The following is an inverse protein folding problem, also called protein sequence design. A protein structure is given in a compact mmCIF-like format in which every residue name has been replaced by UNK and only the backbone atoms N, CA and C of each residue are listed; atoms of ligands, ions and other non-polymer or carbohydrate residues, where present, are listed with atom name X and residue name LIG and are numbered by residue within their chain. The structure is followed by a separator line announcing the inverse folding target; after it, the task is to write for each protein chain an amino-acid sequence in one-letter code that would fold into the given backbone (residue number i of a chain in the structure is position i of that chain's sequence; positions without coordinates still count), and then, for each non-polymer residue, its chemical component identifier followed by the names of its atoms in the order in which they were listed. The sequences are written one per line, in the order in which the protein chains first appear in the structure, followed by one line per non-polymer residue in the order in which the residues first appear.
data_IF_393999315105
#
_entry.id   IF_393999315105
#
_cell.length_a   1.000
_cell.length_b   1.000
_cell.length_c   1.000
_cell.angle_alpha   90.00
_cell.angle_beta   90.00
_cell.angle_gamma   90.00
#
_symmetry.space_group_name_H-M   'P 1'
#
loop_
_entity.id
_entity.type
_entity.pdbx_description
1 polymer ?
#
# COMPACT_ATOMS: atom_id res chain seq x y z
N UNK A 1 -50.08 23.64 17.40
CA UNK A 1 -49.51 22.69 16.95
C UNK A 1 -48.84 22.47 16.11
N UNK A 2 -49.15 23.31 15.35
CA UNK A 2 -48.32 23.52 13.42
C UNK A 2 -47.44 24.24 13.64
N UNK A 3 -46.86 24.77 14.45
CA UNK A 3 -45.68 25.94 14.32
C UNK A 3 -44.43 25.25 14.84
N UNK A 4 -43.96 24.62 15.71
CA UNK A 4 -43.20 23.75 16.53
C UNK A 4 -42.50 23.02 15.70
N UNK A 5 -43.06 21.92 14.26
CA UNK A 5 -42.84 21.50 13.27
C UNK A 5 -41.83 21.79 12.10
N UNK A 6 -42.73 23.16 12.18
CA UNK A 6 -41.87 24.47 10.92
C UNK A 6 -40.02 24.61 11.17
N UNK A 7 -40.17 24.90 12.62
CA UNK A 7 -39.10 25.11 13.28
C UNK A 7 -38.07 24.07 12.66
N UNK A 8 -38.28 22.84 13.43
CA UNK A 8 -37.55 21.84 13.77
C UNK A 8 -37.11 20.98 12.18
N UNK A 9 -38.17 20.90 10.95
CA UNK A 9 -37.31 21.15 10.05
C UNK A 9 -36.68 22.39 8.99
N UNK A 10 -37.21 23.37 9.61
CA UNK A 10 -35.77 24.34 8.57
C UNK A 10 -34.40 24.12 9.74
N UNK A 11 -34.21 24.34 10.99
CA UNK A 11 -32.91 24.23 12.14
C UNK A 11 -32.38 22.55 11.23
N UNK A 12 -32.92 21.49 11.10
CA UNK A 12 -32.30 20.28 10.24
C UNK A 12 -31.94 20.54 9.04
N UNK A 13 -32.49 21.46 8.05
CA UNK A 13 -32.60 21.87 6.76
C UNK A 13 -30.85 23.15 6.67
N UNK A 14 -31.21 23.68 8.00
CA UNK A 14 -29.93 24.52 7.94
C UNK A 14 -28.77 23.75 8.20
N UNK A 15 -28.92 22.70 8.84
CA UNK A 15 -27.62 21.56 9.57
C UNK A 15 -27.15 20.92 8.40
N UNK A 16 -27.95 20.37 7.50
CA UNK A 16 -27.95 19.60 5.98
C UNK A 16 -27.18 20.70 5.60
N UNK A 17 -27.35 21.90 5.01
CA UNK A 17 -26.75 22.99 4.31
C UNK A 17 -25.64 23.33 4.81
N UNK A 18 -25.28 23.49 5.61
CA UNK A 18 -23.99 23.69 6.51
C UNK A 18 -22.61 22.79 6.44
N UNK A 19 -23.38 21.12 6.41
CA UNK A 19 -22.41 20.44 5.90
C UNK A 19 -22.06 19.51 4.58
N UNK A 20 -23.45 20.33 3.57
CA UNK A 20 -23.56 20.48 2.64
C UNK A 20 -22.27 21.31 1.63
N UNK A 21 -21.86 22.46 2.33
CA UNK A 21 -20.92 23.34 2.12
C UNK A 21 -19.43 23.54 2.38
N UNK A 22 -19.12 21.89 2.62
CA UNK A 22 -17.54 21.83 2.76
C UNK A 22 -17.45 20.49 1.64
N UNK A 23 -17.79 21.38 0.36
CA UNK A 23 -16.87 20.27 -0.77
C UNK A 23 -15.66 20.87 -0.68
N UNK A 24 -14.72 20.14 -0.37
CA UNK A 24 -13.06 20.84 -0.34
C UNK A 24 -13.10 21.20 -1.86
N UNK A 25 -12.38 22.10 -1.86
CA UNK A 25 -12.51 23.45 -3.17
C UNK A 25 -11.36 21.89 -4.10
N UNK A 26 -11.81 22.21 -5.40
CA UNK A 26 -11.31 21.13 -6.39
C UNK A 26 -10.27 20.92 -6.40
N UNK A 27 -9.33 21.84 -6.23
CA UNK A 27 -7.75 22.34 -6.10
C UNK A 27 -7.17 21.76 -4.56
N UNK A 28 -8.20 20.54 -4.10
CA UNK A 28 -7.46 19.94 -3.07
C UNK A 28 -5.98 19.11 -3.60
N UNK A 29 -4.56 20.08 -2.81
CA UNK A 29 -3.35 19.29 -3.53
C UNK A 29 -2.86 18.67 -2.38
N UNK A 30 -2.69 17.44 -2.25
CA UNK A 30 -2.35 16.52 -1.39
C UNK A 30 -0.88 16.81 -0.45
N UNK A 31 -0.16 17.18 -2.00
CA UNK A 31 1.38 17.34 -2.17
C UNK A 31 1.68 18.62 -1.62
N UNK A 32 0.48 19.69 -1.59
CA UNK A 32 1.26 21.16 -1.10
C UNK A 32 0.43 21.33 0.11
N UNK A 33 1.23 21.94 1.13
CA UNK A 33 0.35 22.37 2.58
C UNK A 33 0.80 23.56 1.99
N UNK A 34 -0.22 24.62 2.36
CA UNK A 34 -0.33 26.39 2.27
C UNK A 34 -0.15 26.75 3.74
N UNK A 35 0.91 27.30 3.96
CA UNK A 35 1.37 28.08 5.76
C UNK A 35 1.42 29.69 5.33
N UNK A 36 1.19 30.64 6.22
CA UNK A 36 1.26 31.86 6.66
C UNK A 36 2.56 32.41 5.89
N UNK A 37 4.12 31.61 5.58
CA UNK A 37 4.78 31.41 5.25
C UNK A 37 5.39 31.34 3.82
N UNK A 38 4.18 30.79 3.25
CA UNK A 38 3.93 30.47 1.61
C UNK A 38 3.57 28.74 1.64
N UNK A 39 3.48 28.07 0.36
CA UNK A 39 3.45 27.23 -0.10
C UNK A 39 4.77 25.92 0.44
N UNK A 40 4.48 24.58 1.06
CA UNK A 40 5.31 23.74 1.96
C UNK A 40 4.78 22.44 0.66
N UNK A 41 5.65 22.43 -0.42
CA UNK A 41 5.05 20.94 -1.22
C UNK A 41 5.73 20.08 -0.08
N UNK A 42 4.61 18.71 -0.05
CA UNK A 42 5.32 17.29 0.35
C UNK A 42 6.61 16.73 -0.42
N UNK A 43 7.56 16.14 0.00
CA UNK A 43 8.70 15.78 -0.96
C UNK A 43 8.96 14.95 0.76
N UNK A 44 9.46 13.86 -0.16
CA UNK A 44 10.91 12.69 0.33
C UNK A 44 12.22 13.14 1.10
N UNK A 45 13.08 14.48 0.33
CA UNK A 45 13.68 15.16 0.70
C UNK A 45 12.91 16.46 1.76
N UNK A 46 11.98 16.86 1.96
CA UNK A 46 11.69 17.63 3.19
C UNK A 46 10.90 17.00 3.95
N UNK A 47 11.26 15.83 4.42
CA UNK A 47 10.24 14.76 5.47
C UNK A 47 10.82 15.21 6.71
N UNK A 48 12.19 15.18 6.85
CA UNK A 48 12.76 15.95 8.09
C UNK A 48 12.62 16.97 8.82
N UNK A 49 12.07 18.18 7.83
CA UNK A 49 11.50 19.73 8.32
C UNK A 49 10.26 19.42 9.10
N UNK A 50 9.28 18.48 8.82
CA UNK A 50 7.72 17.96 9.10
C UNK A 50 7.74 17.18 10.27
N UNK A 51 9.10 15.99 10.45
CA UNK A 51 9.33 14.94 10.88
C UNK A 51 9.60 15.90 12.63
N UNK A 52 10.74 16.90 12.25
CA UNK A 52 11.78 17.77 13.71
C UNK A 52 10.62 18.62 13.93
N UNK A 53 9.26 19.40 13.33
CA UNK A 53 8.51 19.42 14.35
C UNK A 53 7.65 19.16 14.59
N UNK A 54 6.79 17.86 14.42
CA UNK A 54 6.10 17.33 14.45
C UNK A 54 5.37 16.69 16.06
N UNK A 55 4.98 16.68 16.32
CA UNK A 55 3.91 16.51 17.70
C UNK A 55 2.48 15.82 17.55
N UNK A 56 2.72 14.46 17.80
CA UNK A 56 0.63 13.81 18.38
C UNK A 56 -0.48 15.18 18.60
N UNK A 57 -0.89 15.14 17.87
CA UNK A 57 -2.42 16.04 18.65
C UNK A 57 -1.96 17.19 17.98
N UNK A 58 -1.03 18.23 17.57
CA UNK A 58 -0.57 18.83 16.96
C UNK A 58 -0.37 18.85 15.13
N UNK A 59 -1.23 19.17 14.68
CA UNK A 59 -1.39 18.99 12.95
C UNK A 59 -0.48 19.83 12.41
N UNK A 60 0.45 19.30 11.92
CA UNK A 60 1.35 20.20 10.72
C UNK A 60 0.80 21.91 10.51
N UNK A 61 1.60 22.01 10.45
CA UNK A 61 1.70 23.41 10.24
C UNK A 61 1.11 24.03 8.58
N UNK A 62 0.03 24.80 8.42
CA UNK A 62 -0.69 25.25 7.39
C UNK A 62 -2.26 24.05 7.04
N UNK A 63 -2.28 23.28 7.88
CA UNK A 63 -3.23 22.35 8.13
C UNK A 63 -4.24 22.44 9.54
N UNK A 64 -5.06 22.72 8.97
CA UNK A 64 -6.39 22.65 10.60
C UNK A 64 -5.94 21.23 10.96
N UNK A 65 -7.09 21.17 12.00
CA UNK A 65 -7.52 19.92 12.81
C UNK A 65 -7.72 19.09 12.11
N UNK A 66 -9.17 19.48 11.34
CA UNK A 66 -9.91 18.63 10.46
C UNK A 66 -9.10 18.37 9.13
N UNK A 67 -8.12 19.33 8.56
CA UNK A 67 -7.88 17.96 7.20
C UNK A 67 -6.38 17.31 7.86
N UNK A 68 -6.15 17.29 9.18
CA UNK A 68 -5.04 16.23 9.47
C UNK A 68 -5.63 15.28 10.12
N UNK A 69 -6.90 15.09 10.84
CA UNK A 69 -7.76 14.18 10.78
C UNK A 69 -8.48 13.57 9.76
N UNK A 70 -7.96 13.53 8.76
CA UNK A 70 -8.53 13.00 7.06
C UNK A 70 -7.20 11.83 6.78
N UNK A 71 -5.92 12.28 7.57
CA UNK A 71 -5.01 11.27 7.15
C UNK A 71 -4.51 10.09 8.51
N UNK A 72 -5.72 10.66 9.45
CA UNK A 72 -5.30 9.42 11.41
C UNK A 72 -6.42 8.50 10.82
N UNK A 73 -6.16 7.26 10.46
CA UNK A 73 -6.46 5.93 10.82
C UNK A 73 -7.26 5.31 12.33
N UNK A 74 -8.25 5.44 12.72
CA UNK A 74 -8.60 4.91 14.10
C UNK A 74 -8.81 3.54 14.06
N UNK A 75 -8.62 2.69 12.76
CA UNK A 75 -8.53 1.33 12.58
C UNK A 75 -7.42 0.88 13.03
N UNK A 76 -7.61 -0.54 13.80
CA UNK A 76 -6.04 -1.26 13.85
C UNK A 76 -6.41 -2.61 13.49
N UNK A 77 -5.37 -3.18 12.61
CA UNK A 77 -5.16 -4.28 11.60
C UNK A 77 -5.98 -5.69 12.38
N UNK A 78 -7.12 -5.79 11.50
CA UNK A 78 -7.66 -7.36 12.20
C UNK A 78 -6.76 -8.47 12.24
N UNK A 79 -7.02 -9.73 12.64
CA UNK A 79 -6.34 -11.14 12.47
C UNK A 79 -6.69 -11.26 11.16
N UNK A 80 -6.05 -12.12 10.49
CA UNK A 80 -6.65 -13.07 9.23
C UNK A 80 -6.25 -14.71 9.62
N UNK A 81 -7.48 -15.29 8.85
CA UNK A 81 -7.56 -16.61 9.34
C UNK A 81 -6.71 -17.02 7.99
N UNK A 82 -5.51 -17.99 8.11
CA UNK A 82 -4.22 -18.18 7.84
C UNK A 82 -4.30 -20.07 7.52
N UNK A 83 -5.26 -20.94 7.92
CA UNK A 83 -5.51 -22.15 8.52
C UNK A 83 -5.98 -22.61 7.50
N UNK A 84 -5.22 -23.97 6.72
CA UNK A 84 -5.58 -24.90 5.46
C UNK A 84 -6.91 -25.06 5.19
N UNK A 85 -7.94 -25.12 6.45
CA UNK A 85 -9.53 -25.71 5.73
C UNK A 85 -9.92 -24.55 5.32
N UNK A 86 -9.58 -23.33 4.84
CA UNK A 86 -9.93 -22.02 4.19
C UNK A 86 -9.38 -21.72 3.15
N UNK A 87 -8.69 -22.44 2.27
CA UNK A 87 -7.91 -22.42 1.21
C UNK A 87 -8.84 -23.45 0.39
N UNK A 88 -9.06 -22.37 -1.21
CA UNK A 88 -9.67 -23.02 -2.30
C UNK A 88 -8.65 -24.53 -2.28
N UNK A 89 -7.91 -24.26 -2.82
CA UNK A 89 -6.68 -25.15 -2.73
C UNK A 89 -5.29 -25.49 -1.66
N UNK A 90 -5.48 -26.37 -1.58
CA UNK A 90 -4.37 -26.94 -0.56
C UNK A 90 -3.18 -27.34 -1.03
N UNK A 91 -2.95 -26.87 -2.29
CA UNK A 91 -1.51 -26.86 -2.97
C UNK A 91 -0.82 -25.91 -3.04
N UNK A 92 -1.70 -24.61 -2.94
CA UNK A 92 -1.26 -23.17 -2.75
C UNK A 92 -0.59 -22.93 -1.38
N UNK A 93 0.75 -22.28 -1.11
CA UNK A 93 1.28 -22.58 0.11
C UNK A 93 0.57 -21.10 1.00
N UNK A 94 0.25 -21.23 2.12
CA UNK A 94 -0.18 -19.98 2.80
C UNK A 94 0.75 -19.43 3.37
N UNK A 95 1.74 -19.59 3.30
CA UNK A 95 2.87 -18.22 3.85
C UNK A 95 3.08 -17.61 2.80
N UNK A 96 2.65 -18.07 1.37
CA UNK A 96 3.23 -16.78 0.22
C UNK A 96 2.66 -15.90 0.96
N UNK A 97 3.26 -14.10 0.34
CA UNK A 97 2.84 -13.05 0.76
C UNK A 97 2.65 -12.42 -0.59
N UNK A 98 2.00 -11.40 -0.65
CA UNK A 98 2.19 -10.08 -1.80
C UNK A 98 2.10 -8.96 -1.46
N UNK A 99 2.86 -8.47 -1.92
CA UNK A 99 3.06 -6.76 -1.85
C UNK A 99 2.76 -5.97 -3.13
N UNK A 100 1.59 -5.16 -2.88
CA UNK A 100 1.33 -3.95 -4.38
C UNK A 100 1.57 -2.45 -3.84
N UNK A 101 2.67 -2.39 -4.61
CA UNK A 101 3.44 -0.34 -4.15
C UNK A 101 2.34 0.28 -5.78
N UNK A 102 1.52 1.00 -5.27
CA UNK A 102 0.91 1.38 -6.30
C UNK A 102 1.09 3.17 -5.46
N UNK A 103 1.56 4.15 -6.95
CA UNK A 103 1.02 5.56 -6.61
C UNK A 103 -0.40 6.22 -7.18
N UNK A 104 -1.36 5.82 -6.17
CA UNK A 104 -2.39 6.27 -6.11
C UNK A 104 -3.02 7.49 -5.99
N UNK A 105 -2.49 8.52 -6.26
CA UNK A 105 -2.21 9.95 -5.93
C UNK A 105 -1.85 10.66 -7.27
N UNK A 106 -1.55 9.69 -8.43
CA UNK A 106 -0.61 10.26 -9.45
C UNK A 106 -1.49 11.22 -10.51
N UNK A 107 -1.16 12.12 -10.77
CA UNK A 107 -1.65 13.45 -11.31
C UNK A 107 -1.67 12.54 -12.88
N UNK A 108 -0.38 11.61 -13.44
CA UNK A 108 -0.65 11.41 -14.60
C UNK A 108 -1.41 10.01 -14.80
N UNK A 109 -2.16 9.23 -13.94
CA UNK A 109 -2.45 7.98 -14.13
C UNK A 109 -4.15 8.34 -13.71
N UNK A 110 -4.49 9.49 -13.60
CA UNK A 110 -5.95 9.45 -13.30
C UNK A 110 -6.91 9.40 -14.61
N UNK A 111 -7.99 8.99 -13.89
CA UNK A 111 -9.40 8.94 -14.24
C UNK A 111 -9.60 10.70 -15.09
N UNK A 112 -9.89 10.64 -16.07
CA UNK A 112 -10.04 12.37 -16.28
C UNK A 112 -11.28 12.67 -16.20
N UNK A 113 -12.62 11.33 -16.00
CA UNK A 113 -13.88 11.98 -16.15
C UNK A 113 -13.61 11.58 -14.31
N UNK A 114 -13.27 11.18 -13.34
CA UNK A 114 -13.59 10.84 -11.95
C UNK A 114 -12.82 12.32 -10.84
N UNK A 115 -13.72 12.24 -9.79
CA UNK A 115 -13.72 13.92 -9.04
C UNK A 115 -11.48 13.15 -8.49
N UNK A 116 -10.83 14.37 -8.52
CA UNK A 116 -9.50 14.06 -8.37
C UNK A 116 -9.44 14.83 -6.71
N UNK A 117 -9.66 14.54 -5.54
CA UNK A 117 -8.91 14.61 -4.30
C UNK A 117 -9.30 13.75 -3.37
N UNK A 118 -9.32 14.06 -2.51
CA UNK A 118 -9.30 13.38 -1.30
C UNK A 118 -9.87 11.92 -0.87
N UNK A 119 -10.89 11.62 -1.73
CA UNK A 119 -11.13 10.88 -2.43
C UNK A 119 -11.20 9.84 -3.69
N UNK A 120 -10.05 10.67 -4.09
CA UNK A 120 -9.66 10.05 -5.93
C UNK A 120 -8.63 8.40 -5.15
N UNK A 121 -8.80 7.95 -5.67
CA UNK A 121 -7.97 6.43 -6.23
C UNK A 121 -8.81 5.50 -7.28
N UNK A 122 -8.13 4.54 -7.43
CA UNK A 122 -8.37 3.48 -8.14
C UNK A 122 -9.30 2.89 -6.92
N UNK A 123 -10.82 1.90 -7.27
CA UNK A 123 -11.33 0.72 -6.18
C UNK A 123 -10.41 0.04 -6.25
N UNK A 124 -9.18 -0.60 -5.43
CA UNK A 124 -9.53 -2.04 -4.69
C UNK A 124 -10.10 -2.70 -3.99
N UNK A 125 -9.98 -4.13 -4.67
CA UNK A 125 -11.29 -4.90 -4.67
C UNK A 125 -10.68 -6.44 -3.85
N UNK A 126 -9.24 -6.48 -4.09
CA UNK A 126 -8.62 -7.59 -4.02
C UNK A 126 -7.68 -8.01 -3.08
N UNK A 127 -8.30 -6.76 -1.73
CA UNK A 127 -7.48 -7.22 -0.50
C UNK A 127 -7.72 -8.62 0.32
N UNK A 128 -8.06 -9.59 -0.23
CA UNK A 128 -8.05 -10.98 -0.13
C UNK A 128 -6.68 -11.89 -0.30
N UNK A 129 -6.07 -10.99 -1.14
CA UNK A 129 -5.24 -11.85 -1.71
C UNK A 129 -3.48 -10.90 -1.35
N UNK A 130 -3.88 -9.61 -0.55
CA UNK A 130 -2.41 -9.08 -0.66
C UNK A 130 -2.26 -8.81 1.03
N UNK A 131 -0.73 -8.98 1.11
CA UNK A 131 -0.44 -8.62 2.60
C UNK A 131 -0.25 -7.42 3.00
N UNK A 132 0.16 -6.38 2.32
CA UNK A 132 0.93 -4.93 1.74
C UNK A 132 0.12 -4.21 0.50
N UNK A 133 -0.56 -2.45 0.90
CA UNK A 133 -0.86 -2.10 -0.01
C UNK A 133 -0.17 -1.23 0.76
N UNK A 134 0.94 -0.52 -0.49
CA UNK A 134 1.67 0.56 -0.10
C UNK A 134 1.34 2.20 -1.32
N UNK A 135 1.40 3.08 -0.90
CA UNK A 135 0.93 4.14 -1.56
C UNK A 135 1.93 5.26 -1.77
N UNK A 136 2.90 4.60 -3.27
CA UNK A 136 4.12 5.55 -3.10
C UNK A 136 4.16 7.06 -3.37
N UNK A 137 2.66 7.51 -3.69
CA UNK A 137 2.69 9.04 -3.93
C UNK A 137 2.10 10.03 -2.23
N UNK A 138 2.91 9.22 -0.70
CA UNK A 138 2.78 9.48 0.27
C UNK A 138 4.17 9.90 1.20
N UNK A 139 4.90 10.70 0.18
CA UNK A 139 5.89 11.31 0.54
C UNK A 139 6.24 11.66 2.26
N UNK A 140 5.02 12.15 3.19
CA UNK A 140 5.47 12.75 4.42
C UNK A 140 4.40 11.30 5.36
N UNK A 141 4.65 9.89 4.94
CA UNK A 141 3.75 9.04 5.46
C UNK A 141 2.05 9.58 5.60
N UNK A 142 1.83 10.10 5.58
CA UNK A 142 0.11 10.56 5.27
C UNK A 142 -0.76 9.91 4.08
N UNK A 143 -1.37 9.04 4.34
CA UNK A 143 -2.01 8.21 3.40
C UNK A 143 -3.29 8.55 4.35
N UNK A 144 -4.49 8.56 3.20
CA UNK A 144 -5.51 8.83 3.73
C UNK A 144 -6.44 7.46 4.67
N UNK A 145 -6.65 8.18 5.75
CA UNK A 145 -7.63 7.24 6.83
C UNK A 145 -8.72 6.28 5.87
N UNK A 146 -9.45 6.70 5.04
CA UNK A 146 -10.35 5.96 4.47
C UNK A 146 -9.14 4.50 3.65
N UNK A 147 -7.96 4.38 3.00
CA UNK A 147 -7.55 3.75 2.77
C UNK A 147 -7.06 2.81 3.98
N UNK A 148 -6.35 3.47 5.05
CA UNK A 148 -5.27 3.28 6.17
C UNK A 148 -6.42 1.84 6.96
N UNK A 149 -8.23 2.86 6.84
CA UNK A 149 -9.26 1.88 7.76
C UNK A 149 -9.40 1.20 6.72
N UNK A 150 -9.01 1.03 5.44
CA UNK A 150 -9.34 -0.34 4.47
C UNK A 150 -8.87 -1.72 4.56
N UNK A 151 -7.43 -1.07 4.58
CA UNK A 151 -6.67 -2.15 5.23
C UNK A 151 -6.38 -2.88 6.20
N UNK A 152 -6.25 -2.18 7.36
CA UNK A 152 -6.70 -2.43 8.17
C UNK A 152 -8.22 -3.16 8.64
N UNK A 153 -8.50 -2.95 8.18
CA UNK A 153 -10.16 -3.59 8.54
C UNK A 153 -10.08 -5.37 7.63
N UNK A 154 -9.39 -5.65 6.46
CA UNK A 154 -8.82 -6.62 5.93
C UNK A 154 -7.45 -7.22 6.40
N UNK A 155 -7.25 -6.58 7.77
CA UNK A 155 -5.69 -7.32 8.46
C UNK A 155 -4.60 -7.20 7.05
N UNK A 156 -4.46 -5.90 6.58
CA UNK A 156 -3.04 -5.87 5.58
C UNK A 156 -2.50 -4.29 5.93
N UNK A 157 -1.36 -4.47 5.91
CA UNK A 157 -0.55 -3.64 5.88
C UNK A 157 -0.62 -2.60 5.00
N UNK A 158 -0.57 -1.24 5.21
CA UNK A 158 -0.96 -0.44 4.55
C UNK A 158 0.79 0.50 4.92
N UNK A 159 1.18 0.78 3.51
CA UNK A 159 2.28 1.40 3.84
C UNK A 159 2.53 2.63 2.51
N UNK A 160 3.53 3.09 3.31
CA UNK A 160 4.00 4.71 2.57
C UNK A 160 5.44 4.85 2.43
N UNK A 161 5.10 5.36 1.38
CA UNK A 161 6.99 5.95 1.76
C UNK A 161 7.82 6.65 2.34
N UNK A 162 8.77 6.01 2.74
CA UNK A 162 10.03 7.59 3.48
C UNK A 162 11.03 7.98 2.87
N UNK A 163 11.52 7.58 2.04
CA UNK A 163 12.77 8.01 1.31
C UNK A 163 12.55 7.47 -0.15
N UNK A 164 13.18 7.92 -1.40
CA UNK A 164 13.02 8.07 -2.68
C UNK A 164 13.86 8.49 -3.69
N UNK A 165 15.46 8.18 -3.03
CA UNK A 165 16.55 9.37 -3.15
C UNK A 165 17.00 8.32 -4.20
N UNK A 166 16.48 8.59 -5.77
CA UNK A 166 17.42 7.70 -6.80
C UNK A 166 18.43 8.48 -7.62
N UNK A 167 19.14 7.78 -8.22
CA UNK A 167 20.11 8.63 -8.43
C UNK A 167 21.31 9.81 -7.61
N UNK A 168 20.86 9.39 -6.69
CA UNK A 168 21.87 10.38 -5.61
C UNK A 168 22.51 9.74 -4.72
N UNK A 169 24.01 10.17 -4.20
CA UNK A 169 24.95 9.86 -3.31
C UNK A 169 24.55 10.37 -1.96
N UNK A 170 23.72 9.17 -1.25
CA UNK A 170 23.15 9.36 0.13
C UNK A 170 24.29 9.55 1.41
N UNK A 171 24.83 10.34 2.22
CA UNK A 171 25.98 9.88 3.43
C UNK A 171 25.49 10.69 4.60
N UNK A 172 25.30 10.39 5.76
CA UNK A 172 24.75 10.76 6.97
C UNK A 172 25.93 12.13 7.54
N UNK A 173 27.10 12.22 6.63
CA UNK A 173 28.03 13.43 6.68
C UNK A 173 27.79 14.46 6.00
N UNK A 174 27.07 13.71 4.99
CA UNK A 174 26.31 15.59 4.22
C UNK A 174 25.02 16.36 4.44
N UNK A 175 25.24 16.86 3.81
CA UNK A 175 23.78 18.19 4.16
C UNK A 175 22.89 18.52 2.94
N UNK A 176 23.75 17.58 1.95
CA UNK A 176 22.46 18.17 1.12
C UNK A 176 20.88 17.34 1.10
N UNK A 177 20.32 17.83 0.31
CA UNK A 177 18.24 17.39 0.25
C UNK A 177 18.09 15.84 0.20
N UNK A 178 19.29 14.92 0.07
CA UNK A 178 18.69 13.90 -0.26
C UNK A 178 19.51 12.88 1.40
N UNK A 179 20.07 13.49 1.81
CA UNK A 179 21.06 12.91 3.05
C UNK A 179 20.05 13.21 4.70
N UNK A 180 19.71 14.77 4.43
CA UNK A 180 19.02 15.05 5.49
C UNK A 180 17.70 14.48 6.55
N UNK A 181 16.79 13.38 5.96
CA UNK A 181 15.81 12.76 6.19
C UNK A 181 16.74 11.68 7.05
N UNK A 182 17.86 10.62 6.73
CA UNK A 182 18.18 9.88 6.43
C UNK A 182 18.94 10.40 8.66
N UNK A 183 19.89 11.56 7.74
CA UNK A 183 20.79 12.13 9.40
C UNK A 183 19.88 12.46 10.27
N UNK A 184 18.73 12.98 9.80
CA UNK A 184 17.90 12.88 10.85
C UNK A 184 17.27 12.01 12.07
N UNK A 185 16.78 11.28 11.04
CA UNK A 185 16.51 10.18 11.64
C UNK A 185 17.13 9.00 12.51
N UNK A 186 18.51 9.00 12.22
CA UNK A 186 19.43 8.58 12.63
C UNK A 186 20.28 9.44 13.77
N UNK A 187 19.97 10.21 13.92
CA UNK A 187 20.74 11.35 15.34
C UNK A 187 20.86 10.15 16.29
N UNK A 188 22.34 10.20 17.20
CA UNK A 188 22.06 9.61 18.48
C UNK A 188 22.32 10.52 19.27
N UNK A 189 22.07 10.35 20.94
CA UNK A 189 22.18 10.96 21.74
C UNK A 189 24.04 10.98 22.24
N UNK A 190 24.30 11.47 23.79
CA UNK A 190 25.57 11.17 23.57
C UNK A 190 25.95 9.92 24.55
N UNK A 191 24.69 8.99 24.44
CA UNK A 191 25.15 7.63 25.11
C UNK A 191 24.96 6.58 23.79
N UNK A 192 24.86 7.06 22.41
CA UNK A 192 24.88 6.51 21.18
C UNK A 192 23.39 5.77 21.03
N UNK A 193 22.07 6.32 21.87
CA UNK A 193 21.05 5.64 21.59
C UNK A 193 20.16 6.65 20.49
N UNK A 194 19.40 6.08 19.08
CA UNK A 194 19.13 7.01 18.39
C UNK A 194 17.66 7.49 18.76
N UNK A 195 17.57 9.03 18.64
CA UNK A 195 16.78 9.91 19.36
C UNK A 195 15.42 9.79 18.74
N UNK A 196 15.81 9.08 17.31
CA UNK A 196 14.22 9.91 16.21
C UNK A 196 13.36 8.17 16.14
N UNK A 197 14.11 7.26 16.49
CA UNK A 197 13.58 5.44 16.24
C UNK A 197 12.20 5.69 17.23
N UNK A 198 11.76 5.85 18.22
CA UNK A 198 10.79 5.92 18.88
C UNK A 198 9.70 6.93 18.41
N UNK A 199 10.28 8.37 17.89
CA UNK A 199 9.00 9.23 17.57
C UNK A 199 8.66 9.02 15.93
N UNK A 200 9.37 8.42 15.62
CA UNK A 200 8.71 7.63 14.21
C UNK A 200 8.15 6.53 14.51
N UNK A 201 8.07 5.64 15.17
CA UNK A 201 7.25 4.40 15.28
C UNK A 201 5.76 5.07 16.09
N UNK A 202 5.96 6.03 16.87
CA UNK A 202 5.03 7.06 17.55
C UNK A 202 4.44 7.76 16.11
N UNK A 203 4.90 8.77 15.11
CA UNK A 203 4.64 9.31 13.92
C UNK A 203 3.75 7.96 13.21
N UNK A 204 4.06 7.24 12.70
CA UNK A 204 3.29 6.04 12.04
C UNK A 204 2.20 5.70 13.18
N UNK A 205 2.21 5.20 14.06
CA UNK A 205 1.38 4.92 14.76
C UNK A 205 -0.17 5.90 15.19
N UNK A 206 0.44 7.51 14.96
CA UNK A 206 -0.65 8.34 15.30
C UNK A 206 -1.27 8.41 14.05
N UNK A 207 -0.56 8.17 12.68
CA UNK A 207 -1.75 8.15 11.61
C UNK A 207 -2.26 6.76 11.23
N UNK A 208 -2.11 5.74 11.35
CA UNK A 208 -2.38 4.15 11.35
C UNK A 208 -1.62 3.63 10.37
N UNK A 209 -0.39 3.99 10.35
CA UNK A 209 0.53 3.83 8.82
C UNK A 209 1.44 2.27 9.76
N UNK A 210 1.64 0.80 9.00
CA UNK A 210 2.36 0.31 9.36
C UNK A 210 3.08 -0.51 8.65
N UNK A 211 3.21 0.06 7.36
CA UNK A 211 4.14 -0.61 6.07
C UNK A 211 4.88 1.24 5.96
N UNK A 212 6.20 0.80 5.88
CA UNK A 212 7.25 1.83 5.57
C UNK A 212 8.39 1.37 4.16
N UNK A 213 7.94 2.31 2.75
CA UNK A 213 8.36 1.61 2.16
C UNK A 213 9.94 3.24 1.93
N UNK A 214 11.12 1.87 1.69
CA UNK A 214 11.86 2.82 1.01
C UNK A 214 13.02 2.96 -0.14
N UNK A 215 12.88 3.46 -1.28
CA UNK A 215 13.28 3.34 -2.89
C UNK A 215 14.65 3.33 -2.60
N UNK A 216 15.50 1.94 -2.63
CA UNK A 216 16.61 2.67 -2.18
C UNK A 216 17.83 2.68 -3.59
N UNK A 217 17.77 3.48 -4.61
CA UNK A 217 18.12 3.80 -5.50
C UNK A 217 19.27 4.59 -5.50
N UNK A 218 20.16 4.45 -4.83
CA UNK A 218 20.79 5.76 -4.19
C UNK A 218 22.38 5.06 -4.08
N UNK A 219 23.68 5.83 -4.17
CA UNK A 219 24.88 5.18 -4.07
C UNK A 219 24.93 5.58 -2.51
N UNK A 220 25.80 5.03 -1.95
CA UNK A 220 25.94 4.91 -0.57
C UNK A 220 27.68 4.61 0.05
N UNK A 221 27.77 4.55 1.56
CA UNK A 221 28.92 3.65 1.76
C UNK A 221 28.75 2.94 3.09
N UNK A 222 29.48 1.92 3.20
CA UNK A 222 29.69 0.92 4.23
C UNK A 222 28.96 1.65 5.73
N UNK A 223 29.73 2.58 6.17
CA UNK A 223 29.22 3.20 7.20
C UNK A 223 28.12 3.56 7.50
N UNK A 224 27.64 4.56 6.04
CA UNK A 224 26.03 4.43 6.21
C UNK A 224 25.26 3.69 6.24
N UNK A 225 25.76 3.01 5.16
CA UNK A 225 24.33 1.20 5.31
C UNK A 225 24.36 0.89 6.90
N UNK A 226 25.13 0.53 7.52
CA UNK A 226 25.42 0.15 8.78
C UNK A 226 24.52 1.06 9.81
N UNK A 227 24.78 2.52 9.75
CA UNK A 227 23.60 3.10 10.78
C UNK A 227 22.15 3.49 10.12
N UNK A 228 21.78 3.05 9.26
CA UNK A 228 20.93 3.04 8.75
C UNK A 228 19.97 1.51 8.86
N UNK A 229 21.07 0.37 9.05
CA UNK A 229 19.84 -0.88 9.28
C UNK A 229 19.89 -0.90 10.64
N UNK A 230 20.97 -0.22 11.72
CA UNK A 230 20.48 -0.24 13.41
C UNK A 230 19.65 0.28 13.33
N UNK A 231 19.44 1.38 13.14
CA UNK A 231 18.55 2.50 13.08
C UNK A 231 16.69 1.67 12.86
N UNK A 232 17.03 0.87 11.89
CA UNK A 232 16.05 0.43 11.53
C UNK A 232 15.55 -0.83 12.66
N UNK A 233 16.64 -2.01 12.66
CA UNK A 233 16.24 -2.65 13.97
C UNK A 233 16.13 -1.91 15.20
N UNK A 234 16.42 -1.06 15.57
CA UNK A 234 16.26 -0.69 16.88
C UNK A 234 14.25 -0.01 16.76
N UNK A 235 14.32 0.52 15.96
CA UNK A 235 13.06 1.13 15.24
C UNK A 235 11.96 -0.17 15.75
N UNK A 236 11.72 -1.26 15.28
CA UNK A 236 11.53 -2.76 15.59
C UNK A 236 11.10 -3.02 16.72
N UNK A 237 11.74 -2.66 17.97
CA UNK A 237 12.08 -2.59 19.40
C UNK A 237 11.68 -1.45 20.03
N UNK A 238 11.47 -0.35 19.33
CA UNK A 238 10.82 1.16 20.14
C UNK A 238 9.44 0.95 19.05
N UNK A 239 8.91 -0.01 18.13
CA UNK A 239 7.68 0.23 17.66
C UNK A 239 6.96 -0.96 18.64
N UNK A 240 7.44 -2.10 18.78
CA UNK A 240 6.73 -2.75 19.59
C UNK A 240 6.60 -2.83 21.45
N UNK A 241 7.49 -1.74 21.70
CA UNK A 241 7.63 -1.35 23.24
C UNK A 241 6.49 -0.48 23.07
N UNK A 242 5.64 -0.28 22.28
CA UNK A 242 4.92 0.99 22.51
C UNK A 242 3.34 0.21 21.61
N UNK A 243 3.49 -1.15 21.36
CA UNK A 243 2.49 -2.12 21.11
C UNK A 243 2.00 -1.46 19.57
N UNK A 244 2.81 -0.93 19.06
CA UNK A 244 2.44 -1.10 17.56
C UNK A 244 3.72 -1.71 16.48
N UNK A 245 3.10 -2.72 15.95
CA UNK A 245 4.21 -3.40 14.74
C UNK A 245 3.97 -2.76 13.93
N UNK A 246 5.17 -2.35 12.58
CA UNK A 246 5.16 -2.34 11.11
C UNK A 246 6.29 -3.01 10.35
N UNK A 247 5.85 -3.01 9.41
CA UNK A 247 6.86 -3.83 8.19
C UNK A 247 7.57 -2.56 7.22
N UNK A 248 8.97 -2.92 7.43
CA UNK A 248 9.96 -2.52 6.21
C UNK A 248 9.92 -2.75 5.26
N UNK A 249 9.35 -2.16 4.03
CA UNK A 249 10.09 -2.65 2.85
C UNK A 249 11.32 -1.82 2.15
N UNK A 250 12.30 -2.57 1.95
CA UNK A 250 13.61 -2.20 1.08
C UNK A 250 13.33 -2.72 -0.35
N UNK A 251 13.39 -2.02 -0.95
CA UNK A 251 13.98 -2.06 -3.03
C UNK A 251 15.32 -2.61 -2.91
N UNK A 252 15.65 -3.82 -3.18
CA UNK A 252 17.03 -4.32 -3.55
C UNK A 252 17.33 -3.87 -4.63
N UNK A 253 18.48 -2.97 -4.50
CA UNK A 253 18.88 -2.08 -5.28
C UNK A 253 20.43 -1.28 -4.86
N UNK A 254 20.33 -0.77 -3.55
CA UNK A 254 21.06 -0.56 -2.82
C UNK A 254 21.83 -1.55 -2.02
N UNK A 255 22.94 -1.67 -2.23
CA UNK A 255 23.16 -3.15 -0.90
C UNK A 255 24.09 -2.76 0.08
N UNK A 256 24.67 -3.55 1.28
CA UNK A 256 25.09 -3.34 2.27
C UNK A 256 26.38 -2.80 2.14
N UNK A 257 27.13 -2.56 1.05
CA UNK A 257 28.05 -1.38 0.63
C UNK A 257 27.73 -0.44 0.29
N UNK A 258 26.79 -0.04 -0.07
CA UNK A 258 26.00 1.37 -0.41
C UNK A 258 26.47 1.46 -2.03
N UNK A 259 26.73 0.09 -2.89
CA UNK A 259 26.94 0.02 -4.07
C UNK A 259 25.46 -0.03 -4.56
N UNK A 260 24.82 0.37 -6.17
CA UNK A 260 23.43 0.61 -6.75
C UNK A 260 23.62 -0.69 -7.48
N UNK A 261 23.42 -1.84 -7.26
CA UNK A 261 23.96 -3.59 -7.77
C UNK A 261 22.79 -3.90 -8.12
N UNK A 262 21.26 -3.76 -7.59
CA UNK A 262 19.92 -4.71 -7.76
C UNK A 262 20.27 -5.73 -7.39
N UNK A 263 20.89 -6.56 -6.69
CA UNK A 263 21.22 -7.63 -6.50
C UNK A 263 20.37 -9.15 -6.75
N UNK A 264 19.01 -8.94 -6.69
CA UNK A 264 18.16 -9.72 -7.41
C UNK A 264 17.76 -10.69 -6.74
N UNK A 265 18.34 -11.02 -5.30
CA UNK A 265 18.06 -12.27 -4.59
C UNK A 265 19.16 -11.93 -3.23
N UNK A 266 18.81 -12.77 -2.19
CA UNK A 266 19.52 -13.03 -1.24
C UNK A 266 20.67 -13.30 -0.83
N UNK A 267 22.12 -12.03 -1.01
CA UNK A 267 23.00 -12.98 -0.94
C UNK A 267 23.86 -12.06 -0.03
N UNK A 268 25.49 -12.43 -0.25
CA UNK A 268 26.59 -11.75 0.72
C UNK A 268 26.51 -10.05 0.69
N UNK A 269 25.99 -9.70 0.09
CA UNK A 269 25.92 -7.74 -0.15
C UNK A 269 24.49 -7.56 0.09
N UNK A 270 23.65 -8.19 0.42
CA UNK A 270 22.35 -7.32 1.18
C UNK A 270 21.69 -8.19 1.97
N UNK A 271 22.14 -9.78 2.76
CA UNK A 271 21.69 -10.01 3.98
C UNK A 271 21.86 -9.25 5.15
N UNK A 272 22.32 -8.17 5.40
CA UNK A 272 22.55 -7.32 6.42
C UNK A 272 21.03 -6.27 6.59
N UNK A 273 20.86 -5.86 5.34
CA UNK A 273 19.90 -5.12 5.02
C UNK A 273 18.66 -5.95 5.62
N UNK A 274 18.39 -7.46 4.75
CA UNK A 274 17.32 -8.39 5.29
C UNK A 274 17.54 -8.62 6.73
N UNK A 275 18.55 -9.18 7.26
CA UNK A 275 18.63 -9.11 8.43
C UNK A 275 18.60 -11.21 9.05
N UNK A 276 18.82 -11.31 10.54
CA UNK A 276 18.45 -12.38 10.83
C UNK A 276 17.06 -12.63 11.74
N UNK A 277 17.08 -13.88 11.89
CA UNK A 277 15.53 -14.12 12.43
C UNK A 277 15.60 -13.51 14.29
N UNK A 278 16.76 -13.18 14.56
CA UNK A 278 16.94 -12.62 16.35
C UNK A 278 17.05 -11.14 15.78
N UNK A 279 17.37 -10.38 14.88
CA UNK A 279 17.52 -8.86 14.30
C UNK A 279 17.26 -8.68 12.71
N UNK A 280 15.91 -8.65 12.64
CA UNK A 280 14.98 -8.24 11.98
C UNK A 280 15.20 -6.40 11.45
N UNK A 281 15.96 -6.39 9.72
CA UNK A 281 15.96 -5.31 10.04
C UNK A 281 15.14 -5.24 8.54
N UNK A 282 14.72 -5.43 7.49
CA UNK A 282 13.89 -5.45 6.31
C UNK A 282 12.64 -6.71 6.63
N UNK A 283 11.46 -6.30 6.67
CA UNK A 283 10.17 -7.46 6.65
C UNK A 283 10.21 -7.83 4.96
N UNK A 284 10.34 -6.77 4.22
CA UNK A 284 10.06 -6.92 2.25
C UNK A 284 11.25 -6.89 2.08
N UNK A 285 12.26 -7.17 1.88
CA UNK A 285 13.09 -7.42 0.95
C UNK A 285 12.75 -7.36 -0.37
N UNK A 286 12.32 -6.16 -0.92
CA UNK A 286 11.93 -6.29 -2.66
C UNK A 286 12.84 -6.57 -3.49
N UNK A 287 12.77 -7.45 -4.36
CA UNK A 287 14.13 -7.58 -5.89
C UNK A 287 13.76 -7.26 -7.03
N UNK A 288 14.55 -6.78 -7.28
CA UNK A 288 14.87 -5.91 -8.78
C UNK A 288 14.08 -6.82 -9.74
N UNK A 289 13.13 -6.40 -11.10
CA UNK A 289 12.69 -7.28 -11.56
C UNK A 289 12.99 -8.00 -12.74
N UNK A 290 14.60 -8.51 -12.83
CA UNK A 290 14.97 -9.57 -13.64
C UNK A 290 16.10 -10.76 -12.84
N UNK A 291 15.27 -11.33 -11.61
CA UNK A 291 15.54 -12.26 -10.94
C UNK A 291 14.86 -13.35 -12.13
N UNK A 292 15.88 -14.43 -11.61
CA UNK A 292 15.64 -15.87 -12.46
C UNK A 292 15.30 -17.03 -11.39
N UNK A 293 14.96 -18.20 -11.85
CA UNK A 293 14.95 -19.25 -11.12
C UNK A 293 15.84 -19.54 -10.37
N UNK A 294 17.21 -19.80 -10.54
CA UNK A 294 18.44 -19.82 -9.76
C UNK A 294 18.17 -18.65 -8.53
N UNK A 295 18.07 -17.91 -8.96
CA UNK A 295 18.18 -16.69 -7.44
C UNK A 295 17.03 -16.63 -6.85
N UNK A 296 15.83 -17.09 -7.21
CA UNK A 296 14.79 -16.97 -6.37
C UNK A 296 15.03 -18.57 -5.53
N UNK A 297 15.63 -20.20 -6.11
CA UNK A 297 16.06 -20.80 -5.24
C UNK A 297 17.38 -20.34 -4.65
N UNK A 298 18.42 -19.82 -4.48
CA UNK A 298 19.26 -19.44 -3.88
C UNK A 298 18.80 -18.71 -2.95
N UNK A 299 17.97 -17.73 -2.76
CA UNK A 299 17.04 -16.85 -1.52
C UNK A 299 16.43 -17.46 -0.52
N UNK A 300 16.05 -18.69 -1.23
CA UNK A 300 14.79 -19.80 -0.21
C UNK A 300 16.11 -20.65 0.50
N UNK A 301 16.95 -20.37 0.19
CA UNK A 301 18.24 -21.42 1.16
C UNK A 301 18.96 -20.17 2.19
N UNK A 302 19.77 -18.85 1.32
CA UNK A 302 19.73 -18.00 2.21
C UNK A 302 19.26 -17.29 3.40
N UNK A 303 17.68 -17.10 2.69
CA UNK A 303 16.58 -16.73 3.69
C UNK A 303 17.05 -17.96 5.26
N UNK A 304 16.67 -19.05 4.92
CA UNK A 304 16.82 -20.47 5.73
C UNK A 304 18.14 -19.85 6.73
N UNK A 305 19.13 -19.90 5.57
CA UNK A 305 20.43 -19.97 6.85
C UNK A 305 20.46 -18.85 7.74
N UNK A 306 19.78 -17.54 7.54
CA UNK A 306 19.80 -16.29 8.27
C UNK A 306 18.25 -16.85 9.45
N UNK A 307 17.96 -17.80 9.34
CA UNK A 307 16.85 -18.18 10.45
C UNK A 307 15.48 -16.97 10.07
N UNK A 308 15.27 -16.67 8.82
CA UNK A 308 14.13 -15.97 8.20
C UNK A 308 13.41 -17.00 7.70
N UNK A 309 11.94 -16.40 7.34
CA UNK A 309 10.88 -16.82 6.39
C UNK A 309 11.02 -16.65 5.08
N UNK A 310 11.26 -17.61 4.01
CA UNK A 310 11.65 -17.06 2.66
C UNK A 310 10.76 -16.19 1.60
N UNK A 311 9.32 -16.16 3.16
CA UNK A 311 8.06 -15.39 2.23
C UNK A 311 8.27 -13.86 2.11
N UNK A 312 9.62 -13.48 3.18
CA UNK A 312 9.82 -11.99 3.57
C UNK A 312 10.52 -11.70 2.42
N UNK A 313 11.37 -12.48 1.29
CA UNK A 313 11.39 -12.27 0.24
C UNK A 313 10.49 -11.90 -1.27
N UNK A 314 10.64 -10.73 -1.67
CA UNK A 314 9.65 -11.03 -2.54
C UNK A 314 10.24 -10.71 -4.37
N UNK A 315 9.94 -11.54 -5.07
CA UNK A 315 10.28 -11.10 -6.58
C UNK A 315 9.29 -10.16 -7.06
N UNK A 316 10.08 -9.39 -7.17
CA UNK A 316 9.56 -8.03 -8.17
C UNK A 316 8.94 -7.88 -8.91
N UNK A 317 7.86 -7.85 -9.55
CA UNK A 317 7.16 -6.75 -11.01
C UNK A 317 7.23 -5.81 -11.15
N UNK A 318 7.70 -5.32 -12.52
CA UNK A 318 7.22 -3.86 -12.73
C UNK A 318 6.26 -3.87 -13.93
N UNK A 319 5.34 -3.84 -13.19
CA UNK A 319 3.63 -3.98 -13.96
C UNK A 319 3.41 -2.44 -14.42
N UNK A 320 3.93 -1.69 -14.29
CA UNK A 320 3.79 -0.23 -14.68
C UNK A 320 5.10 -0.08 -16.02
N UNK A 321 6.16 -0.74 -16.17
CA UNK A 321 6.72 -0.55 -17.11
C UNK A 321 7.01 -1.76 -18.18
N UNK A 322 6.28 -2.76 -17.43
CA UNK A 322 6.38 -4.54 -18.28
C UNK A 322 5.19 -5.46 -18.34
N UNK A 323 4.17 -4.47 -17.56
CA UNK A 323 3.06 -5.31 -17.49
C UNK A 323 3.07 -7.08 -16.72
N UNK A 324 2.65 -7.68 -16.96
CA UNK A 324 2.88 -9.38 -16.35
C UNK A 324 3.86 -10.18 -17.71
N UNK A 325 4.80 -9.08 -18.07
CA UNK A 325 5.95 -10.01 -19.26
C UNK A 325 6.65 -10.49 -17.87
N UNK A 326 6.32 -11.97 -17.79
CA UNK A 326 7.55 -12.62 -17.02
C UNK A 326 7.92 -13.67 -17.19
N UNK A 327 8.75 -14.99 -17.96
CA UNK A 327 8.40 -16.06 -18.38
C UNK A 327 8.95 -17.34 -16.70
N UNK A 328 8.93 -15.99 -15.76
CA UNK A 328 9.37 -17.05 -14.54
C UNK A 328 8.13 -17.57 -13.31
N UNK A 329 7.00 -17.36 -14.01
CA UNK A 329 5.95 -17.98 -12.90
C UNK A 329 5.99 -19.59 -12.63
N UNK A 330 6.27 -19.84 -12.91
CA UNK A 330 6.58 -21.25 -12.78
C UNK A 330 7.27 -21.82 -11.80
N UNK A 331 8.82 -20.39 -11.93
CA UNK A 331 9.64 -20.86 -11.05
C UNK A 331 9.27 -20.29 -9.46
N UNK A 332 8.05 -19.00 -9.62
CA UNK A 332 7.50 -18.43 -7.80
C UNK A 332 6.50 -20.11 -7.38
N UNK A 333 6.11 -20.87 -8.19
CA UNK A 333 5.21 -21.77 -7.49
C UNK A 333 6.43 -22.59 -6.98
N UNK A 334 7.28 -23.45 -7.36
CA UNK A 334 8.47 -24.35 -7.13
C UNK A 334 9.20 -23.54 -5.77
N UNK A 335 9.74 -22.22 -5.67
CA UNK A 335 10.60 -21.54 -5.20
C UNK A 335 9.37 -21.25 -3.25
N UNK A 336 9.73 -21.09 -2.25
CA UNK A 336 9.32 -20.33 -1.16
C UNK A 336 9.76 -18.64 -1.43
N UNK A 337 8.97 -17.98 -2.11
CA UNK A 337 9.32 -16.65 -2.67
C UNK A 337 7.87 -15.87 -2.59
N UNK A 338 7.81 -14.98 -2.29
CA UNK A 338 6.33 -13.90 -2.10
C UNK A 338 6.30 -13.22 -3.48
N UNK A 339 5.35 -12.59 -3.57
CA UNK A 339 5.07 -11.89 -5.03
C UNK A 339 5.23 -10.21 -4.91
N UNK A 340 5.63 -9.39 -5.40
CA UNK A 340 5.57 -7.75 -5.34
C UNK A 340 5.86 -7.22 -6.21
N UNK A 341 4.36 -6.58 -6.61
CA UNK A 341 4.22 -5.41 -7.98
C UNK A 341 4.45 -4.08 -7.18
N UNK A 342 4.70 -3.58 -8.43
CA UNK A 342 5.42 -2.23 -8.80
C UNK A 342 4.45 -1.36 -9.65
N UNK A 343 3.40 -0.89 -9.44
CA UNK A 343 2.45 0.07 -10.35
C UNK A 343 1.62 -1.13 -10.90
N UNK A 344 1.00 -1.55 -9.67
CA UNK A 344 0.51 -2.43 -10.09
C UNK A 344 -1.76 -1.98 -10.37
N UNK A 345 -1.49 -0.83 -10.59
CA UNK A 345 -2.77 -0.22 -11.51
C UNK A 345 -2.70 0.54 -12.85
N UNK A 346 -1.41 -0.03 -13.43
CA UNK A 346 -0.38 0.73 -14.12
C UNK A 346 -1.61 1.24 -15.83
N UNK A 347 -1.01 2.07 -16.11
CA UNK A 347 -1.69 2.84 -17.33
C UNK A 347 -1.33 1.14 -18.60
N UNK A 348 -0.52 0.72 -18.61
CA UNK A 348 -0.79 -0.31 -19.57
C UNK A 348 -1.68 -1.37 -19.39
N UNK A 349 -1.83 -1.72 -18.50
CA UNK A 349 -2.34 -2.83 -17.76
C UNK A 349 -3.68 -2.86 -17.52
N UNK A 350 -4.54 -1.89 -17.02
CA UNK A 350 -5.05 -1.59 -16.17
C UNK A 350 -5.93 -0.44 -16.66
N UNK A 351 -5.19 0.65 -16.29
CA UNK A 351 -5.53 2.15 -16.13
C UNK A 351 -5.93 2.33 -17.40
N UNK A 352 -5.01 2.37 -18.71
CA UNK A 352 -5.37 3.24 -19.87
C UNK A 352 -6.21 2.41 -20.50
N UNK A 353 -6.08 0.63 -20.09
CA UNK A 353 -6.84 -0.17 -21.17
C UNK A 353 -8.12 -0.02 -20.70
N UNK A 354 -8.53 0.33 -19.28
CA UNK A 354 -9.89 0.07 -19.03
C UNK A 354 -10.31 1.59 -19.51
N UNK A 355 -9.61 3.07 -19.37
CA UNK A 355 -10.01 4.09 -20.39
C UNK A 355 -10.58 3.81 -21.70
N UNK A 356 -9.66 3.22 -22.37
CA UNK A 356 -9.57 2.96 -24.12
C UNK A 356 -11.48 2.09 -24.16
N UNK A 357 -11.36 0.91 -23.25
CA UNK A 357 -12.45 -0.05 -23.28
C UNK A 357 -13.69 0.86 -22.73
N UNK A 358 -13.56 2.39 -22.22
CA UNK A 358 -15.05 2.64 -21.66
C UNK A 358 -15.05 3.91 -22.79
N UNK A 359 -16.35 3.75 -23.08
CA UNK A 359 -17.33 4.89 -22.93
C UNK A 359 -17.93 6.14 -22.43
N UNK A 360 -17.76 5.43 -21.27
CA UNK A 360 -18.46 6.62 -20.08
C UNK A 360 -18.00 6.10 -18.46
N UNK A 361 -18.07 6.98 -17.80
CA UNK A 361 -17.18 6.90 -16.37
C UNK A 361 -17.77 5.25 -15.61
N UNK A 362 -18.86 4.82 -15.98
CA UNK A 362 -19.27 3.75 -15.58
C UNK A 362 -18.71 2.64 -16.32
N UNK A 363 -18.16 2.94 -17.44
CA UNK A 363 -17.59 1.69 -18.31
C UNK A 363 -16.36 1.07 -17.93
N UNK A 364 -15.38 2.46 -17.96
CA UNK A 364 -14.24 2.76 -17.31
C UNK A 364 -14.38 2.11 -16.07
N UNK A 365 -14.99 2.62 -15.24
CA UNK A 365 -14.73 1.90 -13.87
C UNK A 365 -15.30 0.71 -13.74
N UNK A 366 -15.92 -0.23 -14.67
CA UNK A 366 -16.25 -1.79 -14.51
C UNK A 366 -15.24 -2.26 -15.08
N UNK A 367 -14.83 -2.01 -16.56
CA UNK A 367 -13.65 -1.92 -17.12
C UNK A 367 -12.41 -2.33 -16.08
N UNK A 368 -12.28 -1.22 -15.44
CA UNK A 368 -10.80 -1.46 -14.12
C UNK A 368 -11.33 -2.63 -13.33
N UNK A 369 -12.06 -2.22 -12.58
CA UNK A 369 -12.47 -3.63 -11.37
C UNK A 369 -12.53 -5.16 -12.34
N UNK A 370 -13.22 -5.18 -13.92
CA UNK A 370 -12.79 -6.31 -14.48
C UNK A 370 -11.43 -6.96 -14.66
N UNK A 371 -10.40 -5.76 -14.98
CA UNK A 371 -9.22 -6.28 -15.66
C UNK A 371 -8.43 -6.64 -14.25
N UNK A 372 -9.08 -5.96 -13.27
CA UNK A 372 -7.93 -6.13 -11.68
C UNK A 372 -9.07 -7.46 -11.18
N UNK A 373 -9.77 -7.75 -11.42
CA UNK A 373 -10.61 -9.12 -11.02
C UNK A 373 -9.51 -9.92 -11.29
N UNK A 374 -9.41 -10.07 -12.95
CA UNK A 374 -8.99 -11.08 -14.03
C UNK A 374 -7.32 -11.61 -13.40
N UNK A 375 -6.31 -10.34 -12.93
CA UNK A 375 -5.13 -10.11 -12.61
C UNK A 375 -5.05 -11.50 -11.07
N UNK A 376 -6.19 -11.38 -10.43
CA UNK A 376 -6.22 -12.12 -9.42
C UNK A 376 -6.77 -13.40 -9.58
N UNK A 377 -7.98 -13.54 -9.95
CA UNK A 377 -8.23 -14.98 -10.50
C UNK A 377 -8.48 -15.11 -11.82
N UNK A 378 -7.66 -14.42 -12.28
CA UNK A 378 -7.55 -15.48 -14.09
C UNK A 378 -8.56 -15.03 -14.63
N UNK A 379 -8.05 -14.95 -16.02
CA UNK A 379 -8.85 -14.98 -17.44
C UNK A 379 -10.24 -15.63 -17.18
N UNK A 380 -10.45 -16.53 -16.56
CA UNK A 380 -11.71 -17.39 -16.27
C UNK A 380 -12.71 -17.48 -15.04
N UNK A 381 -12.08 -15.83 -14.44
CA UNK A 381 -12.67 -14.93 -13.76
C UNK A 381 -13.07 -16.37 -11.97
N UNK A 382 -12.65 -17.34 -12.06
CA UNK A 382 -13.04 -18.44 -10.96
C UNK A 382 -11.53 -18.82 -10.31
N UNK A 383 -11.56 -18.12 -8.98
CA UNK A 383 -9.98 -18.38 -8.32
C UNK A 383 -9.56 -19.89 -7.62
N UNK A 384 -11.16 -20.61 -8.30
CA UNK A 384 -11.51 -22.81 -7.89
C UNK A 384 -10.71 -23.42 -8.92
N UNK A 385 -10.57 -22.61 -9.83
CA UNK A 385 -9.24 -23.12 -11.32
C UNK A 385 -7.90 -23.32 -10.68
N UNK A 386 -6.94 -24.11 -11.29
CA UNK A 386 -5.70 -23.97 -11.04
C UNK A 386 -5.12 -24.06 -12.55
N UNK A 387 -5.16 -23.34 -13.90
CA UNK A 387 -4.74 -23.41 -14.93
C UNK A 387 -3.33 -23.83 -14.80
N UNK A 388 -2.85 -24.10 -16.32
CA UNK A 388 -1.29 -24.29 -16.30
C UNK A 388 -1.03 -22.67 -16.11
N UNK A 389 0.66 -22.33 -15.16
CA UNK A 389 1.25 -21.48 -15.60
C UNK A 389 1.61 -21.40 -16.92
N UNK A 390 1.47 -19.91 -17.29
CA UNK A 390 2.44 -19.92 -19.13
C UNK A 390 3.63 -19.58 -18.40
N UNK A 391 4.52 -19.80 -19.55
CA UNK A 391 5.72 -20.04 -19.92
C UNK A 391 6.34 -18.94 -20.45
N UNK A 392 5.48 -18.54 -21.75
CA UNK A 392 5.69 -17.81 -22.30
C UNK A 392 4.63 -16.41 -22.48
N UNK A 393 5.17 -14.88 -21.33
CA UNK A 393 4.28 -14.01 -20.87
C UNK A 393 4.61 -12.99 -22.08
N UNK A 394 4.18 -13.01 -23.08
CA UNK A 394 4.09 -12.17 -23.90
C UNK A 394 2.85 -10.77 -23.69
N UNK A 395 2.59 -11.18 -22.64
CA UNK A 395 1.10 -10.48 -22.34
C UNK A 395 0.83 -9.08 -22.71
N UNK A 396 0.29 -8.66 -24.09
CA UNK A 396 -0.36 -7.21 -24.00
C UNK A 396 -1.42 -7.19 -22.79
N UNK A 397 -2.39 -5.66 -23.20
CA UNK A 397 -3.15 -5.47 -21.97
C UNK A 397 -4.28 -6.29 -22.59
N UNK A 398 -4.19 -6.83 -23.67
CA UNK A 398 -5.54 -7.65 -24.23
C UNK A 398 -5.68 -8.96 -23.49
N UNK A 399 -4.26 -9.65 -23.15
CA UNK A 399 -3.82 -11.14 -22.64
C UNK A 399 -4.85 -11.60 -21.55
N UNK A 400 -5.06 -10.58 -20.72
CA UNK A 400 -5.54 -10.98 -19.42
C UNK A 400 -6.60 -12.17 -18.96
N UNK A 401 -7.57 -12.50 -20.45
CA UNK A 401 -8.08 -13.65 -20.87
C UNK A 401 -7.75 -14.79 -20.27
N UNK A 402 -6.57 -14.76 -20.87
CA UNK A 402 -5.62 -16.17 -20.72
C UNK A 402 -4.36 -16.04 -19.71
N UNK A 403 -4.54 -15.16 -18.83
CA UNK A 403 -3.61 -15.33 -17.49
C UNK A 403 -4.19 -16.62 -16.61
N UNK A 404 -2.91 -17.07 -16.30
CA UNK A 404 -3.54 -17.81 -15.00
C UNK A 404 -4.26 -17.48 -13.77
N UNK A 405 -4.05 -15.87 -13.36
CA UNK A 405 -4.29 -15.35 -12.12
C UNK A 405 -3.21 -15.47 -10.93
N UNK A 406 -3.29 -14.73 -10.13
CA UNK A 406 -2.39 -14.89 -9.13
C UNK A 406 -3.00 -16.06 -7.94
N UNK A 407 -4.22 -15.66 -7.81
CA UNK A 407 -4.72 -16.99 -6.97
C UNK A 407 -4.67 -18.21 -7.43
N UNK A 408 -3.64 -18.70 -8.60
CA UNK A 408 -2.79 -20.06 -8.63
C UNK A 408 -1.70 -19.71 -7.79
N UNK A 409 -1.49 -18.90 -7.04
CA UNK A 409 -0.14 -18.38 -6.60
C UNK A 409 -0.55 -18.08 -5.19
N UNK A 410 -1.27 -17.41 -4.63
CA UNK A 410 -1.75 -16.92 -3.16
C UNK A 410 -2.82 -17.53 -3.21
N UNK A 411 -3.50 -17.63 -1.67
CA UNK A 411 -4.17 -18.06 -0.89
C UNK A 411 -5.15 -16.92 -0.72
N UNK A 412 -6.17 -16.73 -0.46
CA UNK A 412 -7.42 -15.89 -0.14
C UNK A 412 -7.01 -15.83 1.29
N UNK A 413 -6.87 -14.69 2.09
CA UNK A 413 -6.91 -14.70 3.51
C UNK A 413 -8.22 -13.52 4.10
N UNK A 414 -8.86 -13.59 4.71
CA UNK A 414 -10.31 -13.52 5.34
C UNK A 414 -10.02 -13.27 7.05
N UNK A 415 -10.42 -11.76 7.40
CA UNK A 415 -10.46 -11.46 8.77
C UNK A 415 -12.04 -12.08 9.61
N UNK A 416 -13.11 -12.85 8.41
CA UNK A 416 -14.36 -13.21 8.48
C UNK A 416 -13.67 -14.41 9.74
N UNK A 417 -13.94 -14.31 10.99
CA UNK A 417 -13.55 -15.18 12.04
C UNK A 417 -14.64 -15.99 12.42
N UNK A 418 -16.09 -15.46 12.47
CA UNK A 418 -16.95 -16.25 13.13
C UNK A 418 -18.26 -16.20 12.12
N UNK A 419 -19.93 -16.56 12.60
CA UNK A 419 -20.92 -16.48 11.91
C UNK A 419 -21.78 -15.92 13.06
N UNK A 420 -23.11 -15.34 13.04
CA UNK A 420 -23.66 -14.48 11.82
C UNK A 420 -22.32 -13.48 11.61
N UNK A 421 -22.41 -13.74 10.23
CA UNK A 421 -21.01 -12.49 9.94
C UNK A 421 -22.55 -10.95 9.01
N UNK A 422 -22.34 -9.38 9.42
CA UNK A 422 -22.78 -8.73 8.87
C UNK A 422 -22.33 -7.52 8.84
N UNK A 423 -22.24 -7.22 7.34
CA UNK A 423 -21.40 -5.81 6.85
C UNK A 423 -22.31 -4.47 6.01
N UNK A 424 -21.47 -3.74 6.56
CA UNK A 424 -22.62 -2.96 5.15
C UNK A 424 -22.03 -2.25 4.46
N UNK A 425 -20.73 -2.66 3.47
CA UNK A 425 -19.90 -2.06 2.84
C UNK A 425 -20.44 -1.48 1.88
N UNK A 426 -19.87 -0.91 0.97
CA UNK A 426 -20.32 -0.40 -0.52
C UNK A 426 -18.51 0.02 -1.02
N UNK A 427 -18.90 -0.54 -2.60
CA UNK A 427 -17.90 -0.20 -3.25
C UNK A 427 -17.32 1.44 -3.20
N UNK A 428 -18.40 1.95 -3.01
CA UNK A 428 -18.59 3.47 -3.30
C UNK A 428 -19.16 4.07 -4.41
N UNK A 429 -19.46 2.86 -5.56
CA UNK A 429 -19.58 3.19 -6.54
C UNK A 429 -21.44 2.58 -7.04
N UNK A 430 -21.65 3.13 -8.01
CA UNK A 430 -22.67 2.02 -8.59
C UNK A 430 -24.08 2.92 -9.22
N UNK A 431 -25.12 2.37 -9.62
CA UNK A 431 -26.25 2.39 -9.83
C UNK A 431 -27.60 3.11 -8.58
N UNK A 432 -27.28 2.30 -7.81
CA UNK A 432 -27.88 2.27 -6.32
C UNK A 432 -27.19 1.94 -5.20
N UNK A 433 -27.71 2.64 -4.43
CA UNK A 433 -27.58 2.56 -3.03
C UNK A 433 -28.52 1.82 -1.93
N UNK A 434 -28.40 0.74 -1.41
CA UNK A 434 -29.33 0.12 -0.57
C UNK A 434 -28.72 0.68 0.96
N UNK A 435 -29.92 0.85 1.96
CA UNK A 435 -29.73 0.94 3.20
C UNK A 435 -30.47 -0.08 3.98
N UNK A 436 -30.54 -0.87 4.75
CA UNK A 436 -31.33 -2.21 5.18
C UNK A 436 -32.30 -2.31 4.23
N UNK A 437 -31.72 -3.22 3.61
CA UNK A 437 -32.45 -3.79 2.20
C UNK A 437 -32.76 -3.32 1.46
N UNK A 438 -33.26 -1.65 1.07
CA UNK A 438 -33.82 -0.83 0.03
C UNK A 438 -33.44 0.04 -0.02
N UNK A 439 -33.65 0.60 -1.61
CA UNK A 439 -33.28 1.11 -1.72
C UNK A 439 -33.03 2.47 -1.17
N UNK A 440 -31.94 3.46 -0.83
CA UNK A 440 -32.19 4.50 -0.68
C UNK A 440 -31.43 6.02 -1.83
N UNK A 441 -30.69 5.39 -2.35
CA UNK A 441 -30.58 6.52 -3.72
C UNK A 441 -30.74 5.23 -4.83
N UNK A 442 -30.96 6.43 -5.89
CA UNK A 442 -31.01 5.36 -7.54
C UNK A 442 -30.60 6.94 -8.10
N UNK A 443 -29.19 6.00 -9.06
CA UNK A 443 -29.51 7.20 -9.68
C UNK A 443 -28.68 6.94 -11.36
N UNK A 444 -28.48 7.42 -12.74
CA UNK A 444 -27.68 6.51 -13.70
C UNK A 444 -26.15 6.25 -13.04
N UNK A 445 -25.53 6.92 -12.32
CA UNK A 445 -24.13 6.16 -11.91
C UNK A 445 -23.59 7.10 -10.52
N UNK A 446 -23.14 6.96 -9.56
CA UNK A 446 -22.39 7.42 -8.25
C UNK A 446 -21.21 6.74 -8.72
N UNK A 447 -19.91 7.85 -8.06
CA UNK A 447 -18.76 7.14 -7.71
C UNK A 447 -17.86 7.93 -6.67
N UNK A 448 -17.95 7.64 -5.44
CA UNK A 448 -17.45 8.34 -4.28
C UNK A 448 -16.07 7.86 -3.76
N UNK A 449 -15.37 7.77 -4.94
CA UNK A 449 -13.79 7.15 -5.07
C UNK A 449 -13.80 6.64 -3.45
N UNK A 450 -14.27 5.59 -3.32
CA UNK A 450 -14.25 4.95 -2.00
C UNK A 450 -13.66 3.43 -2.14
N UNK A 451 -12.68 3.54 -2.45
CA UNK A 451 -11.45 2.18 -2.39
C UNK A 451 -10.74 2.32 -0.96
N UNK A 452 -11.07 3.74 -0.68
CA UNK A 452 -10.41 3.57 0.41
C UNK A 452 -11.40 3.17 1.86
N UNK A 453 -12.53 3.47 1.67
CA UNK A 453 -13.78 2.87 2.85
C UNK A 453 -13.97 1.78 2.73
N UNK A 454 -13.99 0.99 1.42
CA UNK A 454 -14.59 -0.38 1.31
C UNK A 454 -13.34 -1.65 2.14
N UNK A 455 -14.39 -2.13 2.53
CA UNK A 455 -13.56 -3.63 3.04
C UNK A 455 -13.89 -4.64 2.28
N UNK A 456 -13.35 -5.89 1.59
CA UNK A 456 -13.54 -6.46 0.50
C UNK A 456 -14.31 -7.68 0.60
N UNK A 457 -14.90 -7.68 2.13
CA UNK A 457 -16.08 -8.86 2.54
C UNK A 457 -17.14 -8.18 2.24
N UNK A 458 -17.48 -7.47 1.60
CA UNK A 458 -18.22 -6.62 1.22
C UNK A 458 -19.42 -6.51 0.61
N UNK A 459 -19.25 -7.47 -0.48
CA UNK A 459 -21.04 -8.09 -0.78
C UNK A 459 -21.90 -8.20 -0.08
N UNK A 460 -22.81 -7.50 0.01
CA UNK A 460 -23.93 -6.76 0.50
C UNK A 460 -24.44 -8.33 0.57
N UNK A 461 -24.08 -9.98 0.82
CA UNK A 461 -25.07 -10.65 1.02
C UNK A 461 -25.75 -10.66 2.37
N UNK A 462 -26.51 -9.99 2.61
CA UNK A 462 -27.85 -10.71 3.86
C UNK A 462 -27.98 -11.90 3.47
N UNK A 463 -27.28 -12.43 3.55
CA UNK A 463 -27.63 -14.36 3.90
C UNK A 463 -28.71 -14.21 5.06
N UNK A 464 -30.05 -13.84 4.82
CA UNK A 464 -31.06 -14.37 5.54
C UNK A 464 -31.26 -16.26 5.70
#
# INVERSE_FOLDING_TARGET
MKKRHILIIAAMSLSFAATAQRTPDHNFDFETIHTDTGDVRLSWDNFHQFFDSWQAGTPPEGLSKIDDEFFISRQRPLPRITDGDYHIHASVPTGRKMLLWTPLDDPTTTWKALPRYCFEGDNFSMWSYINCHGNWSAPWLRVSAGLSDAAAKNGVTVGCVLAVPWDADLSLTKTDRYSLTFKTLTEKDEKGKFKNSLKLAKLMKYYGINGLGVNSEFGSNPSTMAVIQEFFADMHKKAESIGWKFELQWYDVTNDEGDVAADKGINRYNQKMFGTGGNIVTDQLFANYDWSDYLLQASTKNAKALKRDPYDYYAGFDIQGRALKNNYWQALIDNETSVGFWGAHSESLIHQSATDDGTSDMAIQKAYQLKQEMIFSGGYRNPGLLPEVRTDCSLSNTDLKTFHGLARLLTAKSTIQNVPFVTRFNLGNGLKFYKEGKVAFDSKWYNLNSSRLCSPHSLHTSCR
#
